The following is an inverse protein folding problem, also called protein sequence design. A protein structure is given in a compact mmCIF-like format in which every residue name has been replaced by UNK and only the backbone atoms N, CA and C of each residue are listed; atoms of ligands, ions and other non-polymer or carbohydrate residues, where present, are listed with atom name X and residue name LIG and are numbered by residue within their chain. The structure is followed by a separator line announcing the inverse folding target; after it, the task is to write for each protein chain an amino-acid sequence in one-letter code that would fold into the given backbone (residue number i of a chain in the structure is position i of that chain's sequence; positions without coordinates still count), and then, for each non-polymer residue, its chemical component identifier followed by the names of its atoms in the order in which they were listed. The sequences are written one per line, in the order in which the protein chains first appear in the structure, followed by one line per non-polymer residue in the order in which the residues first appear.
data_IF_378146377778
#
_entry.id   IF_378146377778
#
_cell.length_a   1.000
_cell.length_b   1.000
_cell.length_c   1.000
_cell.angle_alpha   90.00
_cell.angle_beta   90.00
_cell.angle_gamma   90.00
#
_symmetry.space_group_name_H-M   'P 1'
#
loop_
_entity.id
_entity.type
_entity.pdbx_description
1 polymer ?
#
# COMPACT_ATOMS: atom_id res chain seq x y z
N UNK A 1 26.32 -2.25 -7.38
CA UNK A 1 26.45 -2.40 -6.50
C UNK A 1 24.93 -3.32 -5.62
N UNK A 2 25.41 -4.85 -5.62
CA UNK A 2 24.04 -5.45 -4.49
C UNK A 2 23.66 -4.67 -3.19
N UNK A 3 22.86 -5.01 -2.81
CA UNK A 3 22.05 -4.25 -1.58
C UNK A 3 23.00 -4.88 -0.26
N UNK A 4 22.40 -5.95 -0.51
CA UNK A 4 22.57 -7.26 1.03
C UNK A 4 24.04 -7.33 0.93
N UNK A 5 24.79 -7.78 -0.14
CA UNK A 5 26.36 -7.40 -0.29
C UNK A 5 27.12 -6.30 0.26
N UNK A 6 26.57 -5.14 0.11
CA UNK A 6 27.03 -3.47 0.68
C UNK A 6 26.91 -3.48 2.29
N UNK A 7 25.53 -4.15 2.66
CA UNK A 7 24.91 -4.14 4.31
C UNK A 7 25.63 -4.82 4.92
N UNK A 8 26.59 -6.16 4.53
CA UNK A 8 26.90 -7.27 4.81
C UNK A 8 28.66 -6.91 5.22
N UNK A 9 28.96 -6.26 4.37
CA UNK A 9 30.59 -5.47 4.68
C UNK A 9 30.05 -4.34 5.27
N UNK A 10 29.02 -3.91 5.48
CA UNK A 10 29.20 -2.64 6.28
C UNK A 10 28.67 -2.65 7.90
N UNK A 11 28.40 -4.18 7.93
CA UNK A 11 27.79 -4.62 9.44
C UNK A 11 29.29 -4.91 9.52
N UNK A 12 29.93 -5.31 9.55
CA UNK A 12 31.66 -6.26 9.49
C UNK A 12 32.55 -5.07 9.94
N UNK A 13 32.22 -4.05 9.11
CA UNK A 13 33.47 -3.26 9.48
C UNK A 13 33.05 -1.99 10.63
N UNK A 14 31.50 -2.08 10.79
CA UNK A 14 31.22 -1.09 11.85
C UNK A 14 31.32 -2.24 13.25
N UNK A 15 30.88 -3.26 13.37
CA UNK A 15 31.98 -4.23 14.52
C UNK A 15 33.19 -3.89 14.71
N UNK A 16 33.60 -3.85 13.32
CA UNK A 16 34.94 -3.80 14.03
C UNK A 16 35.75 -2.06 14.21
N UNK A 17 35.28 -1.26 13.70
CA UNK A 17 35.06 0.09 14.41
C UNK A 17 34.60 -0.16 15.85
N UNK A 18 33.86 -0.69 16.51
CA UNK A 18 33.40 -0.92 17.76
C UNK A 18 31.70 -0.57 17.66
N UNK A 19 31.39 -0.33 16.96
CA UNK A 19 29.62 -0.04 16.28
C UNK A 19 29.00 -1.25 16.77
N UNK A 20 28.65 -2.56 17.25
CA UNK A 20 28.61 -3.71 17.24
C UNK A 20 27.35 -3.51 18.04
N UNK A 21 26.63 -2.92 18.89
CA UNK A 21 25.49 -2.38 19.32
C UNK A 21 24.63 -1.81 18.31
N UNK A 22 25.19 -0.99 17.39
CA UNK A 22 24.07 -0.13 16.11
C UNK A 22 23.51 -1.73 15.30
N UNK A 23 24.92 -1.95 15.04
CA UNK A 23 24.58 -3.35 14.27
C UNK A 23 23.41 -4.23 14.55
N UNK A 24 23.57 -4.87 16.58
CA UNK A 24 22.66 -5.47 16.54
C UNK A 24 21.42 -5.08 16.64
N UNK A 25 21.12 -3.67 16.97
CA UNK A 25 19.80 -2.89 16.25
C UNK A 25 19.23 -2.98 15.10
N UNK A 26 20.26 -2.57 14.25
CA UNK A 26 19.69 -2.53 12.79
C UNK A 26 19.12 -4.24 12.61
N UNK A 27 19.97 -5.29 12.67
CA UNK A 27 19.53 -6.72 12.68
C UNK A 27 18.22 -6.45 13.39
N UNK A 28 17.68 -6.46 14.42
CA UNK A 28 16.64 -6.33 15.17
C UNK A 28 15.44 -5.81 14.76
N UNK A 29 15.90 -4.28 14.12
CA UNK A 29 14.56 -3.94 13.33
C UNK A 29 14.06 -4.48 12.38
N UNK A 30 15.13 -4.54 10.98
CA UNK A 30 15.31 -5.40 9.80
C UNK A 30 14.45 -6.54 10.02
N UNK A 31 14.82 -7.78 11.12
CA UNK A 31 13.06 -8.56 11.40
C UNK A 31 12.53 -8.46 11.70
N UNK A 32 11.92 -7.22 12.82
CA UNK A 32 11.17 -6.92 13.24
C UNK A 32 9.81 -6.21 11.54
N UNK A 33 10.46 -5.48 10.83
CA UNK A 33 10.39 -5.35 9.67
C UNK A 33 9.91 -6.21 8.51
N UNK A 34 10.51 -7.23 8.46
CA UNK A 34 10.46 -8.38 7.83
C UNK A 34 9.09 -8.92 8.20
N UNK A 35 9.24 -9.96 9.51
CA UNK A 35 8.73 -10.29 10.21
C UNK A 35 6.49 -9.23 10.38
N UNK A 36 6.60 -8.14 9.69
CA UNK A 36 5.50 -7.24 10.35
C UNK A 36 5.05 -6.65 11.47
N UNK A 37 6.26 -6.66 12.17
CA UNK A 37 5.94 -6.43 13.26
C UNK A 37 6.66 -4.95 13.64
N UNK A 38 5.85 -4.10 13.41
CA UNK A 38 5.29 -2.88 12.26
C UNK A 38 6.10 -2.13 14.20
N UNK A 39 5.42 -2.27 15.09
CA UNK A 39 5.25 -1.59 16.46
C UNK A 39 6.83 -1.74 16.97
N UNK A 40 7.00 -3.07 17.15
CA UNK A 40 8.32 -3.18 17.52
C UNK A 40 9.40 -2.67 16.37
N UNK A 41 9.50 -2.88 15.43
CA UNK A 41 10.48 -1.81 14.28
C UNK A 41 10.36 -0.47 14.40
N UNK A 42 9.41 0.31 14.70
CA UNK A 42 9.45 1.77 15.08
C UNK A 42 10.18 1.81 16.48
N UNK A 43 9.97 1.04 17.82
CA UNK A 43 10.37 1.34 18.86
C UNK A 43 12.05 1.29 18.89
N UNK A 44 12.70 0.53 17.86
CA UNK A 44 14.11 1.19 17.81
C UNK A 44 14.39 1.82 16.64
N UNK A 45 13.77 2.44 16.19
CA UNK A 45 14.34 3.50 15.41
C UNK A 45 14.95 4.83 15.51
N UNK A 46 14.53 5.79 17.10
CA UNK A 46 15.27 6.80 17.82
C UNK A 46 16.91 6.15 18.09
N UNK A 47 16.70 4.74 18.56
CA UNK A 47 17.94 4.31 19.22
C UNK A 47 19.20 4.22 18.01
N UNK A 48 18.23 3.52 16.99
CA UNK A 48 19.03 3.52 15.65
C UNK A 48 19.78 4.63 14.95
N UNK A 49 18.90 5.75 14.83
CA UNK A 49 19.14 7.29 14.30
C UNK A 49 20.33 8.30 14.81
N UNK A 50 20.42 7.54 16.50
CA UNK A 50 21.01 8.11 17.17
C UNK A 50 22.29 7.56 16.85
N UNK A 51 22.36 6.28 16.60
CA UNK A 51 23.78 5.15 15.98
C UNK A 51 23.93 6.11 14.82
N UNK A 52 23.55 5.85 13.67
CA UNK A 52 23.62 6.47 12.47
C UNK A 52 24.11 7.98 12.49
N UNK A 53 23.69 9.04 13.40
CA UNK A 53 24.42 10.25 13.08
C UNK A 53 25.66 9.87 13.88
N UNK A 54 26.13 9.22 14.71
CA UNK A 54 26.78 8.85 15.53
C UNK A 54 28.29 8.57 14.50
N UNK A 55 27.75 7.40 14.36
CA UNK A 55 28.50 7.17 13.18
C UNK A 55 28.83 8.03 11.49
N UNK A 56 27.84 9.05 11.49
CA UNK A 56 28.42 9.99 10.18
C UNK A 56 28.34 9.24 9.08
N UNK A 57 27.34 7.91 8.65
CA UNK A 57 27.69 7.17 7.15
C UNK A 57 26.64 7.88 6.67
N UNK A 58 26.54 8.53 5.33
CA UNK A 58 25.30 9.16 4.99
C UNK A 58 24.27 7.71 4.05
N UNK A 59 24.91 6.90 3.94
CA UNK A 59 24.40 5.76 3.32
C UNK A 59 23.79 4.83 4.19
N UNK A 60 24.08 5.14 5.80
CA UNK A 60 23.70 4.40 6.64
C UNK A 60 22.25 5.19 6.95
N UNK A 61 22.02 6.65 6.90
CA UNK A 61 21.30 7.22 7.11
C UNK A 61 19.89 6.78 6.17
N UNK A 62 20.37 6.67 4.33
CA UNK A 62 19.72 6.70 3.63
C UNK A 62 18.94 5.49 4.06
N UNK A 63 19.55 4.17 4.20
CA UNK A 63 19.33 2.69 4.38
C UNK A 63 17.91 2.56 5.57
N UNK A 64 18.70 3.18 6.92
CA UNK A 64 17.26 3.34 7.92
C UNK A 64 16.16 4.01 7.63
N UNK A 65 16.37 5.71 6.76
CA UNK A 65 15.28 6.05 6.36
C UNK A 65 14.08 5.00 5.34
N UNK A 66 14.59 4.32 4.53
CA UNK A 66 14.53 3.34 3.37
C UNK A 66 13.55 2.49 4.39
N UNK A 67 14.03 1.92 5.67
CA UNK A 67 13.70 0.76 5.96
C UNK A 67 12.18 1.17 7.07
N UNK A 68 12.36 2.66 7.53
CA UNK A 68 11.56 3.42 8.17
C UNK A 68 9.94 3.58 7.38
N UNK A 69 10.21 3.88 6.12
CA UNK A 69 9.44 4.25 5.47
C UNK A 69 8.69 3.19 4.95
N UNK A 70 9.41 2.33 4.55
CA UNK A 70 8.61 0.36 4.44
C UNK A 70 7.75 0.25 5.45
N UNK A 71 7.70 0.69 6.66
CA UNK A 71 7.12 0.60 7.72
C UNK A 71 5.68 1.62 7.71
N UNK A 72 5.86 2.73 7.59
CA UNK A 72 5.47 3.89 7.78
C UNK A 72 4.03 3.88 6.22
N UNK A 73 5.11 4.19 5.37
CA UNK A 73 4.39 4.40 3.53
C UNK A 73 4.07 2.66 3.07
N UNK A 74 4.43 1.90 3.58
CA UNK A 74 4.72 0.90 3.05
C UNK A 74 3.70 -0.09 3.65
N UNK A 75 3.39 -0.53 5.29
CA UNK A 75 2.33 -1.66 6.10
C UNK A 75 1.05 -0.83 6.46
N UNK A 76 1.76 0.76 7.09
CA UNK A 76 0.32 1.51 7.38
C UNK A 76 -0.27 2.41 6.74
N UNK A 77 -0.23 2.48 5.23
CA UNK A 77 -0.26 3.96 4.14
C UNK A 77 -0.28 4.84 5.00
N UNK A 78 0.81 5.80 5.52
CA UNK A 78 0.89 6.93 5.92
C UNK A 78 1.21 7.93 4.65
N UNK A 79 0.00 8.69 4.93
CA UNK A 79 -0.04 9.88 3.79
C UNK A 79 0.98 11.34 4.15
N UNK A 80 0.12 12.24 4.19
CA UNK A 80 0.20 13.27 4.49
C UNK A 80 1.46 13.27 6.18
N UNK A 81 1.02 12.38 6.78
CA UNK A 81 1.53 12.12 8.14
C UNK A 81 3.41 11.89 8.04
N UNK A 82 3.46 11.28 6.44
CA UNK A 82 4.56 10.96 5.97
C UNK A 82 5.32 11.88 5.64
N UNK A 83 4.26 13.15 4.50
CA UNK A 83 4.84 13.28 3.42
C UNK A 83 6.49 14.12 3.44
N UNK A 84 6.50 14.96 4.64
CA UNK A 84 7.23 16.04 5.14
C UNK A 84 8.77 15.27 5.01
N UNK A 85 8.46 14.02 5.94
CA UNK A 85 10.31 13.21 5.96
C UNK A 85 10.45 12.37 4.77
N UNK A 86 9.47 12.08 4.20
CA UNK A 86 9.95 11.08 2.68
C UNK A 86 10.55 12.19 1.76
N UNK A 87 9.98 13.14 1.58
CA UNK A 87 10.78 14.44 0.87
C UNK A 87 11.89 14.48 1.42
N UNK A 88 12.14 15.03 2.70
CA UNK A 88 12.95 14.93 3.47
C UNK A 88 14.31 13.64 2.93
N UNK A 89 13.98 12.47 3.43
CA UNK A 89 14.88 11.27 2.93
C UNK A 89 14.90 11.43 1.34
N UNK A 90 14.09 11.61 0.62
CA UNK A 90 14.21 11.68 -1.34
C UNK A 90 15.56 12.89 -1.36
N UNK A 91 15.70 14.24 -1.22
CA UNK A 91 16.54 15.09 -1.55
C UNK A 91 17.77 14.83 -0.68
N UNK A 92 18.10 14.15 0.42
CA UNK A 92 18.87 13.30 1.35
C UNK A 92 19.55 12.44 0.60
N UNK A 93 18.95 11.11 -0.22
CA UNK A 93 19.17 10.23 -1.04
C UNK A 93 19.58 10.32 -2.55
N UNK A 94 19.66 11.65 -2.67
CA UNK A 94 19.70 12.05 -4.34
C UNK A 94 21.50 13.21 -3.92
N UNK A 95 21.57 12.82 -2.94
CA UNK A 95 22.81 14.43 -2.63
C UNK A 95 24.29 13.22 -3.09
N UNK A 96 25.08 14.34 -3.35
CA UNK A 96 26.58 13.49 -3.75
C UNK A 96 27.31 12.69 -3.18
N UNK A 97 26.71 12.69 -1.82
CA UNK A 97 27.70 12.09 -0.78
C UNK A 97 26.90 10.48 -0.37
N UNK A 98 25.27 10.56 -1.18
CA UNK A 98 24.37 9.62 -0.89
C UNK A 98 23.80 8.82 -2.58
N UNK A 99 23.84 9.23 -3.28
CA UNK A 99 23.70 8.85 -4.05
C UNK A 99 23.88 7.89 -4.82
N UNK A 100 25.17 7.35 -4.25
CA UNK A 100 25.63 5.97 -4.99
C UNK A 100 25.55 5.00 -3.73
N UNK A 101 24.66 5.33 -2.98
CA UNK A 101 24.10 4.51 -1.95
C UNK A 101 23.19 3.36 -2.68
N UNK A 102 23.41 1.48 -2.70
CA UNK A 102 22.64 0.83 -3.48
C UNK A 102 20.84 1.19 -3.56
N UNK A 103 21.01 1.59 -1.91
CA UNK A 103 19.64 2.03 -1.63
C UNK A 103 18.62 2.67 -2.00
N UNK A 104 19.62 4.09 -2.62
CA UNK A 104 19.26 5.56 -2.72
C UNK A 104 18.03 5.30 -3.69
N UNK A 105 18.39 4.51 -5.07
CA UNK A 105 16.79 4.29 -5.56
C UNK A 105 15.65 3.60 -5.23
N UNK A 106 15.40 3.24 -3.65
CA UNK A 106 14.23 2.59 -3.36
C UNK A 106 13.81 3.49 -2.48
N UNK A 107 14.64 4.53 -2.21
CA UNK A 107 13.71 6.21 -1.78
C UNK A 107 12.80 6.91 -2.45
N UNK A 108 12.89 6.39 -3.97
CA UNK A 108 12.15 6.94 -4.84
C UNK A 108 10.86 5.99 -4.70
N UNK A 109 10.79 4.92 -4.33
CA UNK A 109 9.56 4.13 -3.97
C UNK A 109 8.47 4.39 -2.88
N UNK A 110 9.72 5.28 -1.64
CA UNK A 110 8.25 5.87 -0.42
C UNK A 110 8.00 6.86 -0.74
N UNK A 111 8.71 7.81 -2.27
CA UNK A 111 8.24 9.10 -2.18
C UNK A 111 7.17 8.56 -2.81
N UNK A 112 7.05 7.78 -3.81
CA UNK A 112 5.80 7.76 -4.84
C UNK A 112 4.79 6.88 -4.53
N UNK A 113 4.77 5.92 -3.37
CA UNK A 113 4.06 5.62 -2.77
C UNK A 113 3.23 6.23 -1.72
N UNK A 114 4.15 7.27 -0.92
CA UNK A 114 3.15 8.19 -0.16
C UNK A 114 2.37 9.27 -0.40
N UNK A 115 2.93 9.17 -2.13
CA UNK A 115 1.73 10.11 -2.45
C UNK A 115 0.88 9.66 -3.19
N UNK A 116 0.95 8.23 -2.88
CA UNK A 116 -0.41 7.50 -3.66
C UNK A 116 -1.31 7.27 -2.09
N UNK A 117 -0.56 7.54 -1.42
CA UNK A 117 -1.45 7.09 0.18
C UNK A 117 -2.06 8.31 0.44
N UNK A 118 -1.57 9.92 -0.15
CA UNK A 118 -2.16 11.41 0.05
C UNK A 118 -3.58 11.59 -0.59
N UNK A 119 -3.56 11.44 -1.91
CA UNK A 119 -4.58 11.50 -3.39
C UNK A 119 -3.74 10.80 -4.61
N UNK A 120 -3.53 9.58 -4.51
CA UNK A 120 -2.88 9.07 -5.79
C UNK A 120 -3.13 9.51 -7.24
N UNK A 121 -4.58 10.09 -7.36
CA UNK A 121 -5.21 10.19 -8.30
C UNK A 121 -4.19 12.11 -8.99
N UNK A 122 -3.90 12.58 -7.57
CA UNK A 122 -3.90 14.25 -7.68
C UNK A 122 -2.48 14.16 -7.88
N UNK A 123 -1.21 13.30 -7.51
CA UNK A 123 0.11 13.20 -7.60
C UNK A 123 0.71 12.67 -9.11
N UNK A 124 -0.13 12.35 -9.46
CA UNK A 124 0.11 11.18 -10.73
C UNK A 124 1.06 11.90 -11.84
N UNK A 125 1.08 12.42 -11.99
CA UNK A 125 2.10 13.22 -12.71
C UNK A 125 3.88 13.42 -12.13
N UNK A 126 3.59 13.56 -11.10
CA UNK A 126 5.14 13.38 -10.10
C UNK A 126 5.32 12.26 -9.96
N UNK A 127 4.38 11.19 -9.19
CA UNK A 127 4.56 9.95 -9.61
C UNK A 127 5.40 9.15 -10.58
N UNK A 128 4.80 9.03 -11.63
CA UNK A 128 5.01 8.87 -13.36
C UNK A 128 6.24 9.30 -13.46
N UNK A 129 6.55 10.66 -13.33
CA UNK A 129 7.85 11.06 -13.77
C UNK A 129 9.33 10.95 -13.01
N UNK A 130 9.06 10.29 -11.93
CA UNK A 130 10.23 10.16 -11.35
C UNK A 130 10.03 8.62 -11.06
N UNK A 131 9.44 7.68 -11.39
CA UNK A 131 9.07 6.60 -11.81
C UNK A 131 9.79 6.24 -12.86
N UNK A 132 9.53 7.15 -14.06
CA UNK A 132 10.37 6.94 -15.19
C UNK A 132 11.87 7.28 -15.46
N UNK A 133 12.14 8.50 -14.48
CA UNK A 133 13.66 8.73 -13.93
C UNK A 133 14.40 7.61 -13.41
N UNK A 134 13.70 6.85 -12.33
CA UNK A 134 14.32 5.76 -11.90
C UNK A 134 14.38 4.12 -12.70
N UNK A 135 13.17 3.98 -13.60
CA UNK A 135 13.49 2.73 -14.41
C UNK A 135 14.54 3.61 -15.49
N UNK A 136 14.99 4.25 -15.95
CA UNK A 136 15.96 4.71 -17.07
C UNK A 136 17.79 4.35 -16.09
N UNK A 137 17.57 4.44 -14.79
CA UNK A 137 18.62 4.11 -13.85
C UNK A 137 18.92 2.39 -13.31
N UNK A 138 17.97 1.86 -13.66
CA UNK A 138 17.85 0.75 -13.02
C UNK A 138 17.68 -0.58 -14.06
N UNK A 139 18.22 -1.28 -13.81
CA UNK A 139 18.95 -2.96 -14.97
C UNK A 139 17.81 -3.42 -14.54
N UNK A 140 16.97 -4.09 -14.95
CA UNK A 140 15.57 -5.08 -15.01
C UNK A 140 16.23 -6.71 -14.22
N UNK A 141 17.83 -6.81 -13.85
CA UNK A 141 18.16 -7.50 -13.14
C UNK A 141 18.37 -7.30 -11.78
N UNK A 142 18.00 -6.06 -11.24
CA UNK A 142 17.55 -5.48 -10.29
C UNK A 142 16.44 -5.71 -9.21
N UNK A 143 16.10 -5.74 -8.22
CA UNK A 143 14.99 -5.91 -7.23
C UNK A 143 13.85 -4.53 -7.60
N UNK A 144 14.85 -3.54 -7.70
CA UNK A 144 14.24 -2.31 -7.93
C UNK A 144 13.55 -2.48 -8.80
N UNK A 145 14.08 -2.73 -10.27
CA UNK A 145 13.58 -2.59 -11.68
C UNK A 145 11.73 -2.76 -11.10
N UNK A 146 11.46 -3.68 -10.70
CA UNK A 146 10.09 -3.93 -10.51
C UNK A 146 9.16 -3.89 -9.67
N UNK A 147 10.20 -3.10 -8.08
CA UNK A 147 9.33 -2.22 -7.32
C UNK A 147 9.00 -0.87 -8.15
N UNK A 148 10.19 -0.39 -9.14
CA UNK A 148 9.25 1.33 -9.81
C UNK A 148 8.13 0.74 -10.77
N UNK A 149 8.79 -0.32 -11.45
CA UNK A 149 7.58 -0.69 -12.05
C UNK A 149 6.40 -0.94 -11.76
N UNK A 150 5.90 -1.50 -10.24
CA UNK A 150 4.84 -1.90 -9.62
C UNK A 150 4.16 -0.47 -9.47
N UNK A 151 4.83 0.91 -9.24
CA UNK A 151 4.57 1.87 -8.85
C UNK A 151 3.76 2.88 -9.80
N UNK A 152 4.68 3.00 -10.97
CA UNK A 152 4.30 3.52 -12.08
C UNK A 152 2.96 2.72 -12.79
N UNK A 153 2.79 1.51 -12.71
CA UNK A 153 1.12 1.09 -12.79
C UNK A 153 0.55 1.20 -11.97
N UNK A 154 0.67 1.24 -11.29
CA UNK A 154 -0.70 1.72 -9.88
C UNK A 154 -0.44 3.27 -9.88
N UNK A 155 0.35 3.91 -10.51
CA UNK A 155 0.04 5.45 -10.60
C UNK A 155 -0.97 5.56 -12.02
N UNK A 156 -0.98 4.46 -13.16
CA UNK A 156 -1.50 4.77 -14.86
C UNK A 156 -2.96 4.58 -13.44
N UNK A 157 -2.87 3.50 -13.02
CA UNK A 157 -4.10 2.66 -12.13
C UNK A 157 -5.13 3.94 -11.26
N UNK A 158 -4.23 4.61 -10.44
CA UNK A 158 -4.83 5.74 -10.06
C UNK A 158 -5.53 6.95 -10.91
N UNK A 159 -4.53 6.89 -11.83
CA UNK A 159 -5.37 7.64 -13.06
C UNK A 159 -6.70 7.58 -13.84
N UNK A 160 -7.24 6.69 -13.62
CA UNK A 160 -8.00 5.90 -14.57
C UNK A 160 -7.33 5.03 -15.95
N UNK A 161 -6.43 4.83 -16.24
CA UNK A 161 -5.80 4.36 -17.50
C UNK A 161 -5.28 2.74 -17.03
N UNK A 162 -6.34 1.85 -17.18
CA UNK A 162 -6.11 0.08 -17.03
C UNK A 162 -5.14 -0.32 -18.09
N UNK A 163 -5.94 -0.13 -19.57
CA UNK A 163 -5.23 -0.73 -20.35
C UNK A 163 -3.62 -0.09 -20.63
N UNK A 164 -3.51 1.05 -20.34
CA UNK A 164 -2.17 1.60 -20.95
C UNK A 164 -1.01 1.28 -19.09
N UNK A 165 -2.16 0.88 -18.08
CA UNK A 165 -0.90 0.08 -16.44
C UNK A 165 -0.80 -1.65 -17.37
N UNK A 166 -1.51 -1.87 -18.22
CA UNK A 166 -1.26 -3.31 -18.50
C UNK A 166 -0.07 -3.61 -19.12
N UNK A 167 -0.72 -2.83 -20.48
CA UNK A 167 0.89 -2.83 -21.60
C UNK A 167 1.41 -2.45 -20.85
N UNK A 168 2.22 -1.45 -19.96
CA UNK A 168 3.13 -1.29 -19.17
C UNK A 168 3.82 -2.40 -18.72
N UNK A 169 3.03 -3.26 -18.04
CA UNK A 169 3.19 -4.43 -17.05
C UNK A 169 3.55 -5.28 -17.57
N UNK A 170 2.96 -5.75 -19.27
CA UNK A 170 3.06 -6.74 -19.32
C UNK A 170 5.10 -6.36 -20.27
N UNK A 171 5.17 -5.08 -20.77
CA UNK A 171 6.36 -4.95 -21.58
C UNK A 171 7.28 -5.24 -20.31
N UNK A 172 7.24 -4.72 -18.96
CA UNK A 172 8.22 -4.73 -18.21
C UNK A 172 8.67 -6.09 -17.50
N UNK A 173 7.30 -7.03 -17.72
CA UNK A 173 7.17 -8.43 -17.00
C UNK A 173 8.39 -9.04 -18.22
N UNK A 174 8.54 -8.95 -19.49
CA UNK A 174 8.96 -9.09 -20.45
C UNK A 174 10.34 -8.61 -20.91
N UNK A 175 10.97 -8.09 -20.10
CA UNK A 175 12.24 -7.28 -19.48
C UNK A 175 12.59 -7.80 -18.60
N UNK A 176 12.09 -8.29 -18.18
CA UNK A 176 12.92 -8.61 -16.43
C UNK A 176 12.80 -10.47 -17.01
N UNK A 177 11.65 -11.25 -18.18
CA UNK A 177 12.43 -12.35 -18.21
C UNK A 177 13.54 -12.50 -19.11
N UNK A 178 13.30 -11.92 -19.98
CA UNK A 178 14.75 -11.45 -21.21
C UNK A 178 16.13 -10.78 -20.53
N UNK A 179 16.18 -10.62 -19.20
CA UNK A 179 16.78 -10.54 -18.22
C UNK A 179 17.69 -11.96 -17.41
N UNK A 180 16.55 -12.89 -17.92
CA UNK A 180 16.76 -14.23 -16.81
C UNK A 180 16.57 -14.13 -15.36
N UNK A 181 15.47 -12.77 -14.88
CA UNK A 181 14.84 -13.32 -13.63
C UNK A 181 13.59 -13.85 -13.85
N UNK A 182 12.85 -14.09 -12.58
CA UNK A 182 11.25 -14.34 -12.18
C UNK A 182 10.93 -13.14 -12.16
N UNK A 183 9.36 -13.30 -12.34
CA UNK A 183 8.86 -11.88 -11.81
C UNK A 183 8.62 -12.07 -10.35
N UNK A 184 8.50 -10.98 -9.79
CA UNK A 184 8.64 -10.48 -8.44
C UNK A 184 7.44 -10.95 -8.04
N UNK A 185 6.87 -11.17 -6.74
CA UNK A 185 5.47 -10.93 -6.34
C UNK A 185 5.02 -9.99 -6.18
N UNK A 186 5.14 -8.87 -6.31
CA UNK A 186 4.44 -7.19 -6.45
C UNK A 186 4.44 -7.27 -7.60
N UNK A 187 4.97 -7.22 -8.73
CA UNK A 187 4.32 -7.15 -10.05
C UNK A 187 2.87 -8.35 -10.40
N UNK A 188 2.76 -9.15 -10.04
CA UNK A 188 1.58 -10.27 -9.95
C UNK A 188 0.45 -9.54 -9.49
N UNK A 189 0.79 -8.81 -7.90
CA UNK A 189 -0.59 -7.79 -7.41
C UNK A 189 -0.87 -6.85 -8.03
N UNK A 190 -0.37 -5.84 -8.96
CA UNK A 190 -0.59 -4.61 -9.76
C UNK A 190 -1.41 -5.22 -10.67
N UNK A 191 -0.83 -6.21 -11.68
CA UNK A 191 -1.25 -7.19 -12.85
C UNK A 191 -2.48 -7.45 -12.40
N UNK A 192 -2.57 -8.34 -11.11
CA UNK A 192 -3.79 -9.05 -10.88
C UNK A 192 -5.08 -7.46 -10.79
N UNK A 193 -4.74 -6.57 -9.98
CA UNK A 193 -5.57 -5.13 -9.46
C UNK A 193 -6.18 -4.76 -11.08
N UNK A 194 -5.52 -4.37 -12.11
CA UNK A 194 -5.37 -3.36 -13.50
C UNK A 194 -6.55 -4.74 -13.69
N UNK A 195 -6.36 -6.19 -14.41
CA UNK A 195 -7.30 -6.82 -14.75
C UNK A 195 -8.60 -6.84 -13.64
N UNK A 196 -8.79 -6.65 -12.64
CA UNK A 196 -10.18 -6.18 -11.62
C UNK A 196 -10.53 -5.20 -12.18
N UNK A 197 -9.87 -4.19 -12.03
CA UNK A 197 -10.16 -3.18 -12.56
C UNK A 197 -10.80 -2.71 -14.09
N UNK A 198 -10.05 -3.65 -14.90
CA UNK A 198 -11.11 -4.22 -16.45
C UNK A 198 -11.61 -4.71 -16.49
N UNK A 199 -12.75 -5.51 -15.29
CA UNK A 199 -13.46 -6.48 -15.31
C UNK A 199 -13.17 -7.74 -15.76
N UNK A 200 -11.44 -8.06 -15.60
CA UNK A 200 -11.39 -9.20 -16.78
C UNK A 200 -10.82 -10.30 -15.19
N UNK A 201 -11.93 -11.01 -14.53
CA UNK A 201 -11.57 -11.59 -13.28
C UNK A 201 -11.09 -12.92 -13.78
N UNK A 202 -11.04 -13.98 -14.55
CA UNK A 202 -10.91 -14.76 -15.61
C UNK A 202 -9.19 -14.29 -15.81
N UNK A 203 -8.86 -13.67 -16.07
CA UNK A 203 -7.31 -13.30 -16.38
C UNK A 203 -6.35 -12.82 -15.32
N UNK A 204 -7.24 -12.53 -13.99
CA UNK A 204 -6.96 -12.39 -13.63
C UNK A 204 -6.49 -13.21 -12.48
N UNK A 205 -7.46 -14.77 -12.64
CA UNK A 205 -7.32 -16.23 -11.78
C UNK A 205 -6.02 -16.32 -12.42
N UNK A 206 -5.78 -16.21 -13.63
CA UNK A 206 -4.83 -17.13 -14.45
C UNK A 206 -3.30 -16.58 -14.03
N UNK A 207 -3.26 -15.22 -13.60
CA UNK A 207 -2.05 -14.44 -13.50
C UNK A 207 -2.40 -14.86 -11.40
N UNK A 208 -3.02 -15.46 -11.02
CA UNK A 208 -3.24 -15.81 -9.66
C UNK A 208 -2.18 -17.22 -9.47
N UNK A 209 -2.75 -18.22 -10.78
CA UNK A 209 -2.37 -19.63 -10.57
C UNK A 209 -0.74 -19.61 -11.42
N UNK A 210 -0.51 -19.19 -11.82
CA UNK A 210 1.16 -18.84 -12.76
C UNK A 210 1.82 -18.09 -11.08
N UNK A 211 1.40 -17.32 -10.54
CA UNK A 211 2.05 -16.91 -8.93
C UNK A 211 1.92 -18.32 -8.12
N UNK A 212 0.94 -19.12 -7.96
CA UNK A 212 1.14 -19.94 -6.82
C UNK A 212 2.03 -21.22 -7.54
N UNK A 213 1.99 -21.35 -8.71
CA UNK A 213 2.91 -22.52 -9.35
C UNK A 213 4.35 -22.14 -9.66
N UNK A 214 4.93 -21.09 -9.02
CA UNK A 214 6.14 -20.50 -8.85
C UNK A 214 6.48 -20.20 -7.61
N UNK A 215 5.90 -20.99 -6.49
CA UNK A 215 6.22 -20.43 -5.24
C UNK A 215 6.75 -21.19 -4.48
N UNK A 216 7.96 -21.32 -4.53
CA UNK A 216 9.28 -22.13 -4.22
C UNK A 216 9.38 -21.43 -2.77
N UNK A 217 10.01 -22.53 -1.75
CA UNK A 217 10.61 -21.80 -0.21
C UNK A 217 9.45 -21.20 0.83
N UNK A 218 10.66 -20.07 1.58
CA UNK A 218 9.90 -19.81 2.63
C UNK A 218 8.83 -18.63 2.19
N UNK A 219 7.54 -18.57 2.61
CA UNK A 219 6.82 -17.29 1.89
C UNK A 219 6.16 -16.40 2.64
N UNK A 220 6.87 -15.19 2.90
CA UNK A 220 7.05 -14.26 3.69
C UNK A 220 6.10 -14.05 4.09
N UNK A 221 5.14 -13.33 5.21
CA UNK A 221 3.60 -12.77 5.55
C UNK A 221 3.43 -12.17 4.77
N UNK A 222 4.10 -11.13 4.38
CA UNK A 222 3.75 -9.57 3.52
C UNK A 222 3.48 -10.37 2.12
N UNK A 223 3.80 -11.41 1.43
CA UNK A 223 3.62 -12.03 0.45
C UNK A 223 2.42 -12.67 0.53
N UNK A 224 2.14 -13.78 1.32
CA UNK A 224 0.92 -14.61 1.80
C UNK A 224 -0.15 -13.86 1.63
N UNK A 225 -0.13 -13.14 2.19
CA UNK A 225 -1.57 -12.30 3.12
C UNK A 225 -1.73 -11.10 1.70
N UNK A 226 -1.19 -10.60 1.14
CA UNK A 226 -1.08 -10.00 -0.28
C UNK A 226 -1.81 -11.14 -1.51
N UNK A 227 -1.11 -12.42 -1.58
CA UNK A 227 -1.78 -12.94 -2.46
C UNK A 227 -2.96 -13.58 -2.04
N UNK A 228 -3.31 -14.19 -0.66
CA UNK A 228 -4.73 -14.17 -0.13
C UNK A 228 -5.52 -13.42 -0.23
N UNK A 229 -5.52 -12.08 0.35
CA UNK A 229 -6.46 -11.03 -0.26
C UNK A 229 -6.75 -10.78 -1.91
N UNK A 230 -5.89 -10.76 -2.72
CA UNK A 230 -5.88 -10.62 -4.18
C UNK A 230 -6.64 -11.71 -4.77
N UNK A 231 -6.46 -13.64 -4.12
CA UNK A 231 -7.32 -14.15 -4.29
C UNK A 231 -8.89 -14.50 -3.93
N UNK A 232 -9.47 -13.72 -3.03
CA UNK A 232 -10.17 -13.60 -2.24
C UNK A 232 -11.15 -12.84 -3.06
N UNK A 233 -10.80 -11.64 -3.80
CA UNK A 233 -11.34 -10.39 -4.57
C UNK A 233 -11.36 -11.04 -6.07
N UNK A 234 -10.55 -11.83 -6.51
CA UNK A 234 -10.34 -12.23 -7.23
C UNK A 234 -11.70 -13.68 -7.59
N UNK A 235 -11.97 -14.85 -6.23
CA UNK A 235 -13.07 -15.62 -6.84
C UNK A 235 -14.22 -14.68 -6.31
N UNK A 236 -14.37 -13.51 -5.43
CA UNK A 236 -15.91 -13.17 -4.96
C UNK A 236 -16.07 -12.26 -6.39
N UNK A 237 -15.46 -11.71 -7.94
CA UNK A 237 -15.82 -11.36 -8.52
C UNK A 237 -16.00 -12.68 -9.83
N UNK A 238 -15.78 -13.94 -9.13
CA UNK A 238 -16.00 -15.16 -10.20
C UNK A 238 -17.09 -15.64 -9.29
N UNK A 239 -17.85 -14.99 -8.57
CA UNK A 239 -18.94 -15.53 -7.67
C UNK A 239 -18.62 -17.02 -7.21
N UNK A 240 -17.60 -17.68 -6.89
CA UNK A 240 -16.95 -18.44 -6.34
C UNK A 240 -16.91 -18.11 -4.29
N UNK A 241 -18.23 -17.80 -4.33
CA UNK A 241 -18.34 -16.37 -2.66
C UNK A 241 -17.84 -17.63 -1.71
N UNK A 242 -17.98 -19.11 -1.02
CA UNK A 242 -17.61 -19.61 -0.44
C UNK A 242 -16.39 -19.96 -0.48
N UNK A 243 -15.30 -19.72 -1.24
CA UNK A 243 -14.20 -19.87 -1.40
C UNK A 243 -13.78 -18.58 -1.04
N UNK A 244 -14.07 -17.72 -1.30
CA UNK A 244 -13.81 -16.06 -1.47
C UNK A 244 -13.65 -16.11 0.52
N UNK A 245 -14.93 -16.22 1.00
CA UNK A 245 -15.17 -16.39 2.13
C UNK A 245 -13.95 -17.05 3.40
N UNK A 246 -13.65 -18.06 2.38
CA UNK A 246 -13.04 -19.45 2.85
C UNK A 246 -11.05 -18.29 3.19
N UNK A 247 -11.02 -17.91 2.61
CA UNK A 247 -10.04 -17.17 2.73
C UNK A 247 -9.43 -15.66 3.11
N UNK A 248 -10.78 -15.18 3.59
CA UNK A 248 -11.15 -13.82 4.05
C UNK A 248 -10.07 -13.91 5.14
N UNK A 249 -9.11 -13.33 5.55
CA UNK A 249 -8.32 -13.55 7.11
C UNK A 249 -8.95 -12.86 8.04
N UNK A 250 -8.79 -12.73 9.38
CA UNK A 250 -8.95 -11.87 10.56
C UNK A 250 -8.48 -10.35 10.71
N UNK A 251 -8.91 -9.68 10.70
CA UNK A 251 -8.57 -8.34 10.57
C UNK A 251 -7.64 -7.82 11.68
N UNK A 252 -7.71 -8.27 12.63
CA UNK A 252 -6.24 -8.33 13.44
C UNK A 252 -4.80 -8.84 13.17
N UNK A 253 -5.45 -10.08 12.35
CA UNK A 253 -4.07 -11.21 11.65
C UNK A 253 -3.51 -9.59 10.42
N UNK A 254 -4.65 -8.71 10.43
CA UNK A 254 -4.30 -8.34 8.91
C UNK A 254 -3.65 -7.01 8.96
N UNK A 255 -2.12 -7.12 7.85
CA UNK A 255 -1.24 -6.27 7.65
C UNK A 255 -2.34 -5.03 6.86
N UNK A 256 -2.21 -3.59 7.89
CA UNK A 256 -2.59 -2.63 6.94
C UNK A 256 -3.12 -2.08 5.89
N UNK A 257 -1.61 -2.26 5.06
CA UNK A 257 -1.81 -2.28 3.71
C UNK A 257 -3.15 -3.21 2.91
N UNK A 258 -3.37 -4.16 3.63
CA UNK A 258 -4.02 -5.17 2.90
C UNK A 258 -5.48 -4.92 3.08
N UNK A 259 -5.57 -4.23 4.32
CA UNK A 259 -7.28 -4.37 4.62
C UNK A 259 -8.36 -3.48 3.46
N UNK A 260 -7.94 -2.61 2.16
CA UNK A 260 -8.33 -2.27 1.55
C UNK A 260 -9.05 -3.21 0.43
N UNK A 261 -7.82 -4.05 0.55
CA UNK A 261 -8.23 -4.97 -0.93
C UNK A 261 -9.38 -6.35 0.36
N UNK A 262 -8.83 -6.43 1.51
CA UNK A 262 -9.79 -7.56 1.96
C UNK A 262 -11.54 -7.03 1.97
N UNK A 263 -11.30 -5.07 2.39
CA UNK A 263 -12.44 -4.39 1.66
C UNK A 263 -13.13 -4.42 0.84
N UNK A 264 -12.43 -4.72 -0.19
CA UNK A 264 -13.18 -4.80 -1.97
C UNK A 264 -13.54 -6.06 -2.15
N UNK A 265 -13.38 -7.08 -1.52
CA UNK A 265 -13.57 -8.26 -1.58
C UNK A 265 -14.92 -8.50 -0.61
N UNK A 266 -15.06 -7.49 0.55
CA UNK A 266 -16.20 -7.84 1.37
C UNK A 266 -17.39 -7.13 0.54
N UNK A 267 -16.76 -6.20 0.05
CA UNK A 267 -17.92 -5.39 -0.40
C UNK A 267 -18.66 -6.19 -1.40
N UNK A 268 -18.27 -6.77 -2.55
CA UNK A 268 -18.67 -7.93 -3.57
C UNK A 268 -19.44 -9.00 -2.94
N UNK A 269 -18.72 -9.57 -2.17
CA UNK A 269 -19.46 -10.71 -1.27
C UNK A 269 -20.49 -10.30 -0.55
N UNK A 270 -20.87 -9.14 0.06
CA UNK A 270 -21.93 -8.55 0.94
C UNK A 270 -23.05 -8.23 0.17
N UNK A 271 -22.90 -8.01 -0.77
CA UNK A 271 -23.79 -8.06 -2.02
C UNK A 271 -24.83 -9.08 -1.89
N UNK A 272 -24.10 -10.03 -2.36
CA UNK A 272 -24.86 -11.36 -1.96
C UNK A 272 -25.39 -12.17 -1.30
N UNK A 273 -24.56 -11.99 0.23
CA UNK A 273 -25.11 -12.27 1.67
C UNK A 273 -25.00 -10.98 2.48
N UNK A 274 -26.21 -10.09 2.49
CA UNK A 274 -26.64 -8.97 3.08
C UNK A 274 -26.90 -9.50 4.49
N UNK A 275 -27.15 -10.21 4.94
CA UNK A 275 -27.18 -11.38 6.87
C UNK A 275 -25.84 -10.97 6.83
N UNK A 276 -24.38 -10.82 6.28
CA UNK A 276 -23.29 -10.88 6.89
C UNK A 276 -22.66 -9.72 7.35
N UNK A 277 -24.05 -8.72 7.19
CA UNK A 277 -23.39 -7.20 7.19
C UNK A 277 -24.17 -7.05 8.75
N UNK A 278 -22.84 -6.87 9.75
CA UNK A 278 -23.08 -6.97 10.90
C UNK A 278 -22.26 -6.11 12.22
N UNK A 279 -22.56 -6.10 13.20
CA UNK A 279 -22.07 -5.17 13.91
C UNK A 279 -20.74 -4.91 14.18
N UNK A 280 -20.01 -5.85 14.17
CA UNK A 280 -18.75 -6.64 14.21
C UNK A 280 -17.79 -6.09 13.14
N UNK A 281 -18.73 -5.73 11.33
CA UNK A 281 -18.14 -5.41 10.80
C UNK A 281 -18.21 -3.87 10.46
N UNK A 282 -19.23 -3.52 11.07
CA UNK A 282 -19.36 -2.10 11.56
C UNK A 282 -18.23 -1.03 12.11
N UNK A 283 -17.73 -1.68 13.09
CA UNK A 283 -16.71 -1.88 14.11
C UNK A 283 -15.54 -1.52 13.71
N UNK A 284 -15.10 -2.52 12.86
CA UNK A 284 -13.98 -2.61 11.96
C UNK A 284 -13.93 -1.67 10.60
N UNK A 285 -14.82 -1.11 10.21
CA UNK A 285 -15.28 -0.17 9.04
C UNK A 285 -14.64 1.24 9.56
N UNK A 286 -15.06 1.18 11.16
CA UNK A 286 -14.93 2.57 11.79
C UNK A 286 -13.57 2.61 12.24
N UNK A 287 -13.02 1.92 12.37
CA UNK A 287 -11.26 1.57 12.72
C UNK A 287 -10.34 1.84 11.78
N UNK A 288 -10.86 1.13 10.44
CA UNK A 288 -10.18 1.61 8.90
C UNK A 288 -10.31 3.06 8.75
N UNK A 289 -11.30 3.66 8.39
CA UNK A 289 -11.54 5.03 8.17
C UNK A 289 -10.88 5.60 9.13
N UNK A 290 -10.48 5.40 10.55
CA UNK A 290 -10.39 6.29 11.64
C UNK A 290 -8.76 6.40 11.69
N UNK A 291 -7.94 5.18 11.36
CA UNK A 291 -6.77 4.85 10.52
C UNK A 291 -6.11 5.54 9.54
N UNK A 292 -7.21 6.12 8.29
CA UNK A 292 -7.05 6.77 7.46
C UNK A 292 -7.02 7.84 7.49
N UNK A 293 -7.95 8.42 8.04
CA UNK A 293 -7.89 9.56 8.69
C UNK A 293 -6.57 10.40 9.17
N UNK A 294 -6.67 9.66 10.67
CA UNK A 294 -5.72 10.10 11.46
C UNK A 294 -3.70 10.08 10.12
N UNK A 295 -4.25 8.71 8.97
CA UNK A 295 -2.51 9.13 8.60
C UNK A 295 -2.80 9.99 7.60
N UNK A 296 -3.82 10.78 7.05
CA UNK A 296 -3.90 11.86 6.02
C UNK A 296 -3.82 11.22 4.70
N UNK A 297 -4.95 10.20 4.98
CA UNK A 297 -4.77 8.85 3.31
C UNK A 297 -6.25 9.67 3.23
N UNK A 298 -6.45 10.91 2.13
CA UNK A 298 -7.52 11.93 1.87
C UNK A 298 -8.60 10.91 1.27
N UNK A 299 -8.05 10.37 -0.08
CA UNK A 299 -8.61 9.70 -0.92
C UNK A 299 -9.09 8.21 -0.42
N UNK A 300 -8.28 7.71 0.59
CA UNK A 300 -8.57 6.49 1.54
C UNK A 300 -10.09 6.42 2.14
N UNK A 301 -10.07 7.35 2.96
CA UNK A 301 -10.93 7.79 3.84
C UNK A 301 -12.66 8.19 2.98
N UNK A 302 -12.89 8.70 1.78
CA UNK A 302 -13.68 8.86 1.12
C UNK A 302 -13.90 7.42 0.45
N UNK A 303 -13.30 6.51 -0.05
CA UNK A 303 -13.35 4.79 -0.58
C UNK A 303 -13.79 4.46 0.24
N UNK A 304 -13.34 4.57 1.86
CA UNK A 304 -13.70 3.51 3.36
C UNK A 304 -15.54 4.06 3.25
N UNK A 305 -15.68 5.31 3.01
CA UNK A 305 -17.01 5.49 3.20
C UNK A 305 -17.39 5.32 2.34
N UNK A 306 -17.82 5.37 1.11
CA UNK A 306 -18.44 5.23 0.08
C UNK A 306 -19.11 3.49 0.31
N UNK A 307 -17.94 2.67 0.89
CA UNK A 307 -18.26 1.45 1.01
C UNK A 307 -19.58 1.01 2.47
N UNK A 308 -18.88 1.85 3.35
CA UNK A 308 -19.22 2.04 4.84
C UNK A 308 -20.84 2.41 4.91
N UNK A 309 -20.86 3.66 3.94
CA UNK A 309 -22.41 4.46 4.30
C UNK A 309 -23.40 3.41 3.81
N UNK A 310 -23.35 2.96 2.48
CA UNK A 310 -24.38 2.14 1.86
C UNK A 310 -24.96 0.82 3.41
N UNK A 311 -23.53 -0.01 3.50
CA UNK A 311 -23.57 -1.07 4.28
C UNK A 311 -24.59 -0.06 6.25
N UNK A 312 -24.10 0.67 6.77
CA UNK A 312 -24.99 1.35 7.55
C UNK A 312 -26.41 1.55 7.21
N UNK A 313 -26.58 2.12 6.40
CA UNK A 313 -27.79 2.41 5.84
C UNK A 313 -28.86 0.94 5.74
N UNK A 314 -28.11 -0.37 5.16
CA UNK A 314 -28.63 -1.22 5.02
C UNK A 314 -28.81 -2.09 6.49
N UNK A 315 -28.21 -1.83 7.46
CA UNK A 315 -28.29 -1.64 9.34
C UNK A 315 -29.41 -0.85 9.68
N UNK A 316 -29.75 0.21 8.99
CA UNK A 316 -30.29 1.14 9.52
C UNK A 316 -29.97 2.30 10.48
N UNK A 317 -28.34 2.16 10.92
CA UNK A 317 -27.49 2.34 11.39
C UNK A 317 -27.14 4.02 10.80
N UNK A 318 -28.31 5.07 10.90
CA UNK A 318 -28.15 6.43 10.29
C UNK A 318 -27.28 7.34 11.00
N UNK A 319 -26.74 6.80 12.28
CA UNK A 319 -25.51 7.79 13.10
C UNK A 319 -24.34 7.26 12.67
N UNK A 320 -23.92 5.92 12.18
CA UNK A 320 -22.33 5.83 11.31
C UNK A 320 -22.61 6.23 10.47
N UNK A 321 -23.81 6.34 9.55
CA UNK A 321 -23.41 6.80 7.80
C UNK A 321 -23.37 8.59 8.20
N UNK A 322 -23.91 9.33 8.54
CA UNK A 322 -23.57 10.71 9.00
C UNK A 322 -22.32 10.50 9.32
N UNK A 323 -21.72 10.11 10.50
CA UNK A 323 -20.40 10.28 10.90
C UNK A 323 -19.34 9.97 9.94
N UNK A 324 -19.49 8.77 9.08
CA UNK A 324 -18.54 8.79 7.88
C UNK A 324 -19.01 9.62 6.90
N UNK A 325 -19.91 10.04 6.58
CA UNK A 325 -20.29 11.05 5.58
C UNK A 325 -19.66 12.56 5.90
N UNK A 326 -19.76 13.13 7.12
CA UNK A 326 -19.05 14.16 8.15
C UNK A 326 -17.12 13.92 7.79
N UNK A 327 -16.95 12.93 8.24
CA UNK A 327 -15.76 12.93 8.12
C UNK A 327 -14.86 12.56 6.79
N UNK A 328 -15.41 11.98 5.62
CA UNK A 328 -15.18 12.01 4.44
C UNK A 328 -15.08 13.32 3.68
N UNK A 329 -16.54 14.40 4.10
CA UNK A 329 -16.53 15.64 3.42
C UNK A 329 -15.26 16.38 3.96
N UNK A 330 -14.73 16.17 5.21
CA UNK A 330 -13.71 17.08 5.38
C UNK A 330 -12.00 16.59 4.59
N UNK A 331 -11.70 15.67 4.20
CA UNK A 331 -11.05 15.43 3.17
C UNK A 331 -10.98 15.26 1.54
N UNK A 332 -11.99 15.79 1.56
CA UNK A 332 -12.05 16.31 -0.01
C UNK A 332 -11.72 17.68 -0.54
N UNK A 333 -11.77 18.42 0.36
CA UNK A 333 -11.26 19.95 0.41
C UNK A 333 -9.47 20.10 0.43
N UNK A 334 -9.20 18.32 0.95
CA UNK A 334 -7.49 18.32 0.99
C UNK A 334 -7.00 17.51 -0.35
N UNK A 335 -7.89 16.90 -1.03
CA UNK A 335 -7.42 16.48 -2.44
C UNK A 335 -6.89 17.24 -3.46
N UNK A 336 -6.27 17.09 -4.23
CA UNK A 336 -5.19 17.54 -5.35
C UNK A 336 -6.69 17.47 -6.27
N UNK A 337 -6.90 16.55 -6.69
CA UNK A 337 -8.02 16.39 -7.65
C UNK A 337 -9.04 15.59 -7.36
N UNK A 338 -10.43 16.01 -7.89
CA UNK A 338 -11.26 15.50 -7.13
C UNK A 338 -11.72 14.09 -7.44
N UNK A 339 -11.56 13.84 -8.95
CA UNK A 339 -12.02 12.60 -9.25
C UNK A 339 -13.68 12.11 -9.56
N UNK A 340 -14.51 12.86 -9.30
CA UNK A 340 -15.47 12.40 -8.42
C UNK A 340 -16.25 12.50 -7.09
N UNK A 341 -15.29 12.77 -6.01
CA UNK A 341 -15.52 13.02 -4.63
C UNK A 341 -16.51 13.49 -4.04
N UNK A 342 -16.84 14.77 -4.89
CA UNK A 342 -18.06 15.69 -4.70
C UNK A 342 -19.29 14.80 -5.35
N UNK A 343 -19.15 14.87 -6.04
CA UNK A 343 -20.31 13.93 -6.59
C UNK A 343 -20.95 12.79 -6.01
N UNK A 344 -19.96 11.79 -5.77
CA UNK A 344 -19.88 10.69 -4.71
C UNK A 344 -20.59 10.99 -3.32
N UNK A 345 -20.18 11.88 -2.61
CA UNK A 345 -20.50 12.06 -1.65
C UNK A 345 -21.86 13.10 -1.56
N UNK A 346 -21.83 13.73 -2.43
CA UNK A 346 -23.47 14.32 -2.80
C UNK A 346 -24.73 13.40 -2.81
N UNK A 347 -24.35 12.01 -3.29
CA UNK A 347 -25.42 11.14 -3.49
C UNK A 347 -25.41 9.94 -2.61
N UNK A 348 -24.36 9.95 -1.62
CA UNK A 348 -24.43 9.36 -0.36
C UNK A 348 -25.39 10.15 0.87
N UNK A 349 -24.70 11.71 0.88
CA UNK A 349 -26.07 12.52 1.50
C UNK A 349 -27.24 12.06 0.91
N UNK A 350 -27.44 12.01 0.34
CA UNK A 350 -29.08 11.77 -0.82
C UNK A 350 -29.60 10.61 -0.15
N UNK A 351 -28.62 9.58 -0.28
CA UNK A 351 -29.41 8.20 0.50
C UNK A 351 -29.55 8.42 1.79
N UNK A 352 -28.89 8.82 2.66
CA UNK A 352 -29.15 9.12 3.97
C UNK A 352 -30.14 10.02 4.59
N UNK A 353 -30.57 11.25 3.39
CA UNK A 353 -31.92 11.77 3.59
C UNK A 353 -32.78 10.97 3.55
N UNK A 354 -33.14 9.84 2.67
CA UNK A 354 -34.19 9.96 1.93
C UNK A 354 -34.12 8.38 3.12
N UNK A 355 -33.51 7.90 3.75
CA UNK A 355 -33.81 7.07 4.50
C UNK A 355 -33.85 7.40 6.09
N UNK A 356 -33.75 8.56 6.32
CA UNK A 356 -34.03 9.73 7.29
C UNK A 356 -35.65 9.66 7.81
N UNK A 357 -36.36 9.31 8.84
CA UNK A 357 -37.42 9.33 9.39
C UNK A 357 -37.73 10.62 9.31
N UNK A 358 -38.93 11.10 8.50
CA UNK A 358 -39.71 12.38 8.60
C UNK A 358 -39.44 13.14 9.91
N UNK A 359 -39.02 14.31 9.58
CA UNK A 359 -39.18 15.24 11.16
C UNK A 359 -40.73 15.39 11.75
N UNK A 360 -40.86 14.58 12.74
CA UNK A 360 -42.01 14.69 13.79
C UNK A 360 -42.08 16.36 14.67
N UNK A 361 -43.22 17.50 13.08
CA UNK A 361 -43.37 18.30 13.72
C UNK A 361 -44.48 18.52 14.78
N UNK A 362 -43.71 18.86 15.69
CA UNK A 362 -45.14 18.74 16.96
C UNK A 362 -45.58 20.43 17.43
#
# INVERSE_FOLDING_TARGET
MDIWNWVYTLKTELRAAGHGQAVDVLDRMLRHTYSVEVTQAQALLPELKAHAKAIGNPWLEVFIGHWEMRNRIGSLLEGDAALAQVVALFERANREDAQQCPQSVCVTQDLVGCYANVDGAGWVQERIAVCDEALQRVEPQRACFSCISYEKADALLDDGRPEEALAFLEQQQGRILAAGKSIYGALHEIHMAVLLRLNRPEQAWAVLLEWEAGLEGYEWPTQRQSRLMFKAQVLARLQRDEEAWALLLAEDELIPRYRMFWLLAFEELLQRAPQRNNQMLADRLEQLIGQHHRYGAHRRVIQVAAISIPLALQRQDLAQARQHLALAHTHVGQLRRDCGAQALLASLASQIEAASPPLKVN
#
